data_IF_794118777977
#
_entry.id   IF_794118777977
#
_cell.length_a   1.000
_cell.length_b   1.000
_cell.length_c   1.000
_cell.angle_alpha   90.00
_cell.angle_beta   90.00
_cell.angle_gamma   90.00
#
_symmetry.space_group_name_H-M   'P 1'
#
loop_
_entity.id
_entity.type
_entity.pdbx_description
1 polymer ?
#
# COMPACT_ATOMS: atom_id res chain seq x y z
N UNK A 1 -13.74 26.82 -1.57
CA UNK A 1 -13.54 25.74 -0.36
C UNK A 1 -13.56 24.74 -0.14
N UNK A 2 -15.18 24.42 -0.47
CA UNK A 2 -15.74 23.15 -0.35
C UNK A 2 -14.64 21.62 -1.25
N UNK A 3 -14.48 22.31 -2.18
CA UNK A 3 -13.60 21.15 -2.55
C UNK A 3 -12.03 20.99 -1.93
N UNK A 4 -11.77 21.38 -0.77
CA UNK A 4 -10.45 21.71 -0.31
C UNK A 4 -10.86 20.58 0.98
N UNK A 5 -12.04 20.85 1.41
CA UNK A 5 -12.62 20.30 2.70
C UNK A 5 -13.19 18.64 2.41
N UNK A 6 -13.58 18.68 1.27
CA UNK A 6 -13.86 17.25 0.55
C UNK A 6 -13.27 16.29 0.01
N UNK A 7 -11.55 16.76 -0.25
CA UNK A 7 -10.66 15.80 -0.19
C UNK A 7 -9.81 15.30 0.78
N UNK A 8 -9.97 16.91 1.70
CA UNK A 8 -9.24 16.30 2.92
C UNK A 8 -10.24 15.63 4.09
N UNK A 9 -11.47 14.94 3.90
CA UNK A 9 -12.17 14.02 4.12
C UNK A 9 -11.86 12.77 3.90
N UNK A 10 -11.84 12.93 2.63
CA UNK A 10 -11.74 11.35 2.04
C UNK A 10 -10.56 10.96 2.33
N UNK A 11 -8.92 11.96 2.25
CA UNK A 11 -7.71 11.94 2.61
C UNK A 11 -7.45 11.64 4.11
N UNK A 12 -8.31 11.93 5.18
CA UNK A 12 -8.84 11.32 6.77
C UNK A 12 -9.24 10.02 6.15
N UNK A 13 -10.39 9.05 5.62
CA UNK A 13 -10.56 8.30 5.75
C UNK A 13 -10.08 7.24 5.09
N UNK A 14 -9.31 7.60 4.32
CA UNK A 14 -8.22 6.57 3.60
C UNK A 14 -7.10 6.43 4.52
N UNK A 15 -6.61 7.29 5.88
CA UNK A 15 -5.70 7.25 6.55
C UNK A 15 -6.10 6.44 7.75
N UNK A 16 -7.75 6.74 8.09
CA UNK A 16 -8.34 5.60 9.38
C UNK A 16 -8.30 4.30 8.62
N UNK A 17 -8.64 4.12 7.53
CA UNK A 17 -8.85 2.44 6.96
C UNK A 17 -7.53 1.85 6.84
N UNK A 18 -6.04 2.24 6.56
CA UNK A 18 -5.07 1.88 6.64
C UNK A 18 -4.23 2.35 7.81
N UNK A 19 -4.84 2.31 8.57
CA UNK A 19 -3.98 3.13 10.15
C UNK A 19 -3.70 1.39 10.80
N UNK A 20 -3.99 0.65 10.93
CA UNK A 20 -3.65 -0.87 11.81
C UNK A 20 -3.35 -1.91 10.21
N UNK A 21 -3.21 -1.55 8.71
CA UNK A 21 -2.82 -2.45 8.19
C UNK A 21 -1.94 -2.26 7.59
N UNK A 22 -0.87 -3.43 7.02
CA UNK A 22 0.71 -3.23 6.21
C UNK A 22 -0.12 -4.26 5.25
N UNK A 23 -0.12 -4.04 4.17
CA UNK A 23 -0.58 -4.55 2.94
C UNK A 23 0.23 -4.28 1.99
N UNK A 24 0.43 -5.58 1.19
CA UNK A 24 1.36 -5.15 -0.42
C UNK A 24 0.53 -5.30 -1.17
N UNK A 25 0.40 -4.42 -2.47
CA UNK A 25 -0.59 -4.22 -3.16
C UNK A 25 0.38 -3.84 -4.29
N UNK A 26 -0.17 -4.18 -5.70
CA UNK A 26 0.51 -3.72 -7.20
C UNK A 26 -0.24 -2.50 -7.55
N UNK A 27 0.73 -1.49 -8.21
CA UNK A 27 0.46 -0.39 -8.62
C UNK A 27 1.21 -0.46 -9.81
N UNK A 28 1.01 0.84 -10.70
CA UNK A 28 2.22 0.86 -11.63
C UNK A 28 2.89 2.66 -11.41
N UNK A 29 4.00 3.08 -11.84
CA UNK A 29 4.27 4.32 -12.07
C UNK A 29 3.56 5.34 -12.86
N UNK A 30 3.09 6.24 -12.39
CA UNK A 30 2.55 7.00 -13.43
C UNK A 30 3.22 7.81 -13.93
N UNK A 31 3.82 8.92 -12.90
CA UNK A 31 5.12 9.66 -13.39
C UNK A 31 6.33 9.62 -12.67
N UNK A 32 7.37 10.08 -13.60
CA UNK A 32 8.92 9.93 -12.81
C UNK A 32 9.67 10.58 -12.79
N UNK A 33 9.91 11.51 -11.01
CA UNK A 33 10.50 12.69 -11.43
C UNK A 33 11.96 13.15 -10.99
N UNK A 34 12.44 13.72 -10.91
CA UNK A 34 13.94 13.54 -10.11
C UNK A 34 14.27 13.05 -9.06
N UNK A 35 13.70 13.35 -8.03
CA UNK A 35 13.92 12.53 -6.65
C UNK A 35 12.65 11.55 -6.07
N UNK A 36 11.78 11.36 -6.78
CA UNK A 36 10.55 10.41 -6.60
C UNK A 36 10.10 9.77 -7.89
N UNK A 37 9.53 8.38 -7.80
CA UNK A 37 8.50 8.28 -8.22
C UNK A 37 6.77 8.15 -7.71
N UNK A 38 5.83 8.84 -8.68
CA UNK A 38 4.33 9.03 -8.77
C UNK A 38 3.54 7.53 -9.01
N UNK A 39 3.49 6.88 -7.81
CA UNK A 39 2.73 5.40 -8.44
C UNK A 39 1.54 5.30 -8.02
N UNK A 40 0.48 4.79 -9.21
CA UNK A 40 -1.03 4.77 -8.83
C UNK A 40 -1.18 3.17 -8.52
N UNK A 41 -2.17 3.40 -7.07
CA UNK A 41 -2.88 2.11 -6.97
C UNK A 41 -4.26 1.76 -7.10
N UNK A 42 -4.37 1.37 -8.52
CA UNK A 42 -5.53 1.38 -8.96
C UNK A 42 -6.70 0.19 -8.19
N UNK A 43 -6.43 -0.51 -7.29
CA UNK A 43 -7.14 -1.26 -6.60
C UNK A 43 -8.05 0.15 -5.24
N UNK A 44 -7.40 1.24 -4.33
CA UNK A 44 -7.52 1.74 -4.01
C UNK A 44 -8.23 3.62 -4.65
N UNK A 45 -7.25 3.38 -6.22
CA UNK A 45 -7.91 4.67 -6.44
C UNK A 45 -6.54 5.67 -5.42
N UNK A 46 -5.63 5.18 -5.13
CA UNK A 46 -4.49 6.40 -4.68
C UNK A 46 -2.85 6.54 -5.53
N UNK A 47 -2.56 7.82 -5.26
CA UNK A 47 -1.96 8.64 -5.86
C UNK A 47 -0.79 8.63 -4.81
N UNK A 48 -0.13 8.18 -5.09
CA UNK A 48 1.22 7.99 -3.66
C UNK A 48 3.04 8.62 -4.49
N UNK A 49 3.67 8.85 -3.83
CA UNK A 49 4.69 9.62 -4.22
C UNK A 49 5.84 8.83 -3.06
N UNK A 50 6.87 7.77 -4.14
CA UNK A 50 7.59 7.51 -3.35
C UNK A 50 9.30 8.27 -3.39
N UNK A 51 9.90 8.55 -2.74
CA UNK A 51 10.75 9.35 -2.41
C UNK A 51 11.94 8.29 -2.57
N UNK A 52 13.06 8.61 -3.49
CA UNK A 52 13.91 7.45 -3.60
C UNK A 52 15.32 8.39 -2.82
N UNK A 53 14.86 8.81 -1.66
CA UNK A 53 16.51 9.00 -1.30
C UNK A 53 16.88 8.25 -0.22
N UNK A 54 18.04 8.24 0.24
CA UNK A 54 18.64 7.61 0.69
C UNK A 54 18.89 7.73 2.42
N UNK A 55 19.50 7.26 3.42
CA UNK A 55 18.92 7.64 4.70
C UNK A 55 20.22 9.07 4.69
N UNK A 56 21.36 9.21 3.94
CA UNK A 56 21.80 10.81 3.95
C UNK A 56 21.39 12.21 3.32
N UNK A 57 20.31 11.35 2.82
CA UNK A 57 19.20 12.18 2.12
C UNK A 57 19.62 12.46 0.26
N UNK A 58 20.67 11.89 -0.40
CA UNK A 58 20.98 11.89 -1.33
C UNK A 58 19.87 11.24 -2.07
N UNK A 59 19.57 11.38 -3.58
CA UNK A 59 18.90 10.93 -4.43
C UNK A 59 19.69 9.54 -4.87
N UNK A 60 18.78 8.65 -4.37
CA UNK A 60 19.55 7.15 -5.07
C UNK A 60 20.09 6.50 -6.69
N UNK A 61 18.69 7.86 -7.37
CA UNK A 61 18.16 6.86 -9.18
C UNK A 61 19.33 8.25 -10.12
N UNK A 62 19.81 8.14 -10.76
CA UNK A 62 20.43 8.90 -11.85
C UNK A 62 19.20 8.94 -13.13
N UNK A 63 18.27 10.22 -12.68
CA UNK A 63 17.10 10.69 -13.59
C UNK A 63 17.45 11.16 -15.10
N UNK A 64 16.58 10.48 -16.12
CA UNK A 64 17.26 10.48 -17.60
C UNK A 64 15.89 11.66 -17.67
N UNK A 65 15.89 12.84 -18.24
CA UNK A 65 14.99 13.81 -18.82
C UNK A 65 14.15 14.07 -19.84
N UNK A 66 14.94 13.08 -20.89
CA UNK A 66 14.87 12.80 -22.53
C UNK A 66 13.68 11.66 -22.33
N UNK A 67 13.86 11.12 -22.11
CA UNK A 67 12.61 9.66 -21.62
C UNK A 67 11.97 9.72 -20.51
N UNK A 68 12.14 10.33 -19.56
CA UNK A 68 11.76 10.45 -17.99
C UNK A 68 11.85 9.10 -17.59
N UNK A 69 13.22 8.71 -17.55
CA UNK A 69 13.35 7.09 -16.61
C UNK A 69 14.20 7.72 -15.76
N UNK A 70 14.06 6.48 -14.53
CA UNK A 70 14.95 6.74 -13.31
C UNK A 70 15.61 5.39 -13.79
N UNK A 71 17.08 5.63 -13.43
CA UNK A 71 18.09 4.76 -13.07
C UNK A 71 18.50 3.96 -11.65
N UNK A 72 18.39 3.20 -11.12
CA UNK A 72 18.88 3.02 -9.97
C UNK A 72 19.69 1.44 -9.90
N UNK A 73 21.05 1.19 -9.56
CA UNK A 73 21.89 0.13 -9.57
C UNK A 73 21.47 -0.93 -10.72
N UNK A 74 21.35 -0.37 -12.10
CA UNK A 74 21.38 -1.03 -13.24
C UNK A 74 19.83 -1.26 -13.30
N UNK A 75 19.12 -0.75 -13.08
CA UNK A 75 17.69 -0.97 -13.00
C UNK A 75 17.21 0.70 -13.48
N UNK A 76 16.45 0.62 -14.58
CA UNK A 76 15.73 1.18 -15.68
C UNK A 76 14.33 1.27 -15.57
N UNK A 77 13.86 2.36 -14.83
CA UNK A 77 12.43 2.31 -14.08
C UNK A 77 11.66 3.29 -15.19
N UNK A 78 10.68 2.94 -15.91
CA UNK A 78 9.49 3.73 -16.67
C UNK A 78 8.38 3.85 -16.33
N UNK A 79 7.57 4.53 -16.90
CA UNK A 79 6.18 5.29 -16.67
C UNK A 79 5.74 4.05 -17.10
N UNK A 80 4.82 3.67 -16.61
CA UNK A 80 3.82 2.96 -16.18
C UNK A 80 4.54 1.12 -15.90
N UNK A 81 5.43 1.24 -15.37
CA UNK A 81 5.97 0.07 -15.48
C UNK A 81 5.34 -0.43 -13.59
N UNK A 82 4.48 -1.80 -13.75
CA UNK A 82 4.53 -2.27 -12.95
C UNK A 82 5.29 -2.56 -11.29
N UNK A 83 4.82 -2.02 -10.37
CA UNK A 83 5.41 -1.90 -8.98
C UNK A 83 4.51 -2.72 -8.00
N UNK A 84 5.25 -3.47 -6.63
CA UNK A 84 4.57 -4.10 -5.88
C UNK A 84 5.19 -2.77 -4.59
N UNK A 85 4.08 -1.92 -3.78
CA UNK A 85 4.29 -1.77 -2.80
C UNK A 85 3.90 -1.93 -1.39
N UNK A 86 4.09 -2.06 -0.56
CA UNK A 86 3.61 -1.95 0.68
C UNK A 86 2.99 -0.81 1.26
N UNK A 87 2.08 -0.86 1.78
CA UNK A 87 1.46 0.68 2.64
C UNK A 87 1.66 0.33 3.43
N UNK A 88 1.41 1.76 4.41
CA UNK A 88 1.75 2.00 5.78
C UNK A 88 1.10 3.28 6.46
N UNK A 89 1.29 3.58 7.63
CA UNK A 89 0.56 4.90 7.83
C UNK A 89 1.77 5.67 8.81
N UNK A 90 2.16 6.73 8.32
CA UNK A 90 3.37 7.43 9.54
C UNK A 90 2.40 7.77 10.67
N UNK A 91 2.48 7.57 11.67
CA UNK A 91 1.72 7.52 12.69
C UNK A 91 2.86 8.96 13.65
N UNK A 92 3.83 9.18 13.25
CA UNK A 92 5.00 9.85 13.97
C UNK A 92 4.29 11.08 14.50
N UNK A 93 3.53 12.00 13.68
CA UNK A 93 3.07 13.53 13.94
C UNK A 93 1.61 13.27 13.69
N UNK A 94 0.52 13.04 15.19
CA UNK A 94 -0.71 12.30 14.91
C UNK A 94 -1.67 13.79 14.36
N UNK A 95 -1.29 14.89 14.35
CA UNK A 95 -1.61 16.00 13.45
C UNK A 95 -1.61 16.25 12.54
N UNK A 96 -0.55 15.56 11.45
CA UNK A 96 -0.26 15.26 10.39
C UNK A 96 0.24 13.83 9.78
N UNK A 97 -1.03 13.06 10.38
CA UNK A 97 -0.75 11.83 9.84
C UNK A 97 -0.81 11.57 7.90
N UNK A 98 -0.11 10.38 7.62
CA UNK A 98 0.05 10.45 6.13
C UNK A 98 0.33 9.08 5.87
N UNK A 99 0.18 8.57 4.59
CA UNK A 99 0.07 7.30 3.75
C UNK A 99 1.71 7.50 3.34
N UNK A 100 2.24 6.14 3.80
CA UNK A 100 3.85 6.23 3.37
C UNK A 100 4.18 4.65 2.81
N UNK A 101 4.91 4.94 1.93
CA UNK A 101 4.38 3.70 1.02
C UNK A 101 6.45 3.25 1.08
N UNK A 102 6.54 1.74 1.04
CA UNK A 102 7.81 1.50 0.75
C UNK A 102 7.92 0.10 -0.33
N UNK A 103 8.82 0.68 -0.98
CA UNK A 103 8.75 -0.46 -2.17
C UNK A 103 8.90 -2.06 -2.40
N UNK A 104 8.47 -3.12 -2.49
CA UNK A 104 8.89 -3.93 -2.69
C UNK A 104 9.17 -4.95 -3.54
N UNK A 105 8.67 -4.46 -4.79
CA UNK A 105 9.14 -5.12 -6.14
C UNK A 105 9.61 -3.51 -7.13
N UNK A 106 10.21 -3.59 -8.05
CA UNK A 106 11.53 -4.64 -8.25
C UNK A 106 12.68 -4.22 -6.69
N UNK A 107 13.13 -4.79 -6.61
CA UNK A 107 14.08 -4.94 -4.95
C UNK A 107 14.98 -4.70 -5.45
N UNK A 108 15.32 -3.47 -4.90
CA UNK A 108 16.78 -2.42 -4.56
C UNK A 108 17.52 -2.47 -3.40
N UNK A 109 18.89 -3.33 -3.51
CA UNK A 109 19.08 -3.41 -2.24
C UNK A 109 19.49 -1.88 -1.37
N UNK A 110 19.40 -1.90 0.05
CA UNK A 110 19.76 -0.73 1.09
C UNK A 110 18.14 -0.12 0.97
N UNK A 111 17.08 -0.43 -0.22
CA UNK A 111 15.95 0.87 -0.23
C UNK A 111 14.23 -0.06 0.18
N UNK A 112 14.85 -1.52 -0.90
CA UNK A 112 13.40 -2.00 -0.87
C UNK A 112 13.04 -2.60 0.23
N UNK A 113 11.93 -2.99 1.20
CA UNK A 113 10.83 -4.20 2.25
C UNK A 113 11.06 -5.57 1.29
N UNK A 114 11.15 -6.08 1.95
CA UNK A 114 10.71 -7.55 1.62
C UNK A 114 8.83 -7.85 2.00
N UNK A 115 8.18 -8.61 0.86
CA UNK A 115 7.08 -8.95 0.72
C UNK A 115 6.67 -8.80 1.99
N UNK A 116 5.22 -9.08 2.77
CA UNK A 116 4.40 -9.56 3.43
C UNK A 116 3.98 -11.31 3.06
N UNK A 117 4.43 -12.20 3.86
CA UNK A 117 3.98 -13.05 3.33
C UNK A 117 2.46 -13.46 4.10
N UNK A 118 1.48 -12.84 2.94
CA UNK A 118 0.24 -13.46 3.23
C UNK A 118 0.08 -14.85 3.52
N UNK A 119 0.05 -15.35 4.90
CA UNK A 119 -0.16 -16.80 4.83
C UNK A 119 -1.72 -17.11 4.46
N UNK A 120 -1.38 -17.50 3.45
CA UNK A 120 -2.85 -17.91 2.64
C UNK A 120 -3.46 -19.60 3.35
N UNK A 121 -4.01 -19.15 4.10
CA UNK A 121 -5.19 -19.85 5.07
C UNK A 121 -6.07 -20.10 3.47
N UNK A 122 -6.05 -21.07 2.89
CA UNK A 122 -6.85 -21.45 1.83
C UNK A 122 -8.59 -21.18 2.56
N UNK A 123 -9.12 -20.41 2.28
CA UNK A 123 -10.98 -20.12 2.67
C UNK A 123 -11.46 -21.48 1.62
N UNK A 124 -11.23 -22.15 0.85
CA UNK A 124 -11.81 -23.11 0.24
C UNK A 124 -12.41 -24.28 0.89
N UNK A 125 -12.10 -24.31 2.12
CA UNK A 125 -12.55 -25.78 2.75
C UNK A 125 -13.64 -25.45 4.00
N UNK A 126 -14.08 -23.90 4.30
CA UNK A 126 -15.39 -23.74 5.17
C UNK A 126 -15.98 -24.23 4.85
N UNK A 127 -17.07 -24.37 3.43
CA UNK A 127 -18.38 -24.43 2.97
C UNK A 127 -18.95 -26.13 3.24
N UNK A 128 -18.10 -27.00 3.64
CA UNK A 128 -18.50 -27.85 3.65
C UNK A 128 -19.10 -28.79 5.34
N UNK A 129 -19.09 -27.55 7.07
CA UNK A 129 -19.42 -28.32 8.30
C UNK A 129 -20.43 -27.76 8.32
N UNK A 130 -21.63 -26.67 7.70
CA UNK A 130 -22.66 -26.57 8.19
C UNK A 130 -23.83 -27.68 7.96
N UNK A 131 -24.02 -29.04 7.76
CA UNK A 131 -24.98 -29.87 7.30
C UNK A 131 -25.18 -31.12 8.99
N UNK A 132 -25.37 -30.43 9.79
CA UNK A 132 -25.65 -30.93 10.90
C UNK A 132 -26.63 -29.66 11.80
N UNK A 133 -27.79 -30.13 12.31
CA UNK A 133 -28.66 -29.22 12.45
C UNK A 133 -28.65 -29.44 14.09
N UNK A 134 -28.07 -28.39 15.13
CA UNK A 134 -27.96 -28.24 16.31
C UNK A 134 -29.42 -28.44 17.33
N UNK A 135 -29.48 -29.15 17.88
CA UNK A 135 -30.74 -29.95 18.69
C UNK A 135 -31.36 -28.46 19.71
N UNK A 136 -32.27 -27.79 19.63
CA UNK A 136 -32.54 -27.10 20.44
C UNK A 136 -33.02 -27.93 21.87
N UNK A 137 -32.00 -26.91 22.29
CA UNK A 137 -32.15 -27.03 24.04
C UNK A 137 -33.61 -26.63 24.75
N UNK A 138 -34.91 -27.79 25.05
CA UNK A 138 -35.91 -27.35 25.80
C UNK A 138 -35.52 -26.43 26.90
N UNK A 139 -36.09 -25.52 27.47
CA UNK A 139 -35.92 -24.54 28.13
C UNK A 139 -37.35 -25.53 29.38
N UNK A 140 -36.67 -25.75 30.16
CA UNK A 140 -37.99 -26.40 31.13
C UNK A 140 -38.41 -24.93 31.80
N UNK A 141 -39.69 -24.54 31.64
CA UNK A 141 -40.78 -23.46 32.77
C UNK A 141 -40.21 -24.14 34.19
N UNK A 142 -39.99 -23.53 34.88
CA UNK A 142 -40.69 -23.74 36.19
C UNK A 142 -41.83 -22.92 37.03
N UNK A 143 -42.79 -24.01 37.22
CA UNK A 143 -43.81 -23.60 37.81
C UNK A 143 -43.54 -23.21 39.14
#
# INVERSE_FOLDING_TARGET
>A
MAQYAARASVDLHTQLFFKNMNTDEDGYVFAVRKNALQILLPRYGLETTLFLRDKDGKSIGEFNEEEATQTINNLTIHMFDPVTVQISVDTYNIQRQRIQIHLVKPFIEGFSVSAIVKNKTTIDEVDNTITTPVKRLKVKSSK
#
